data_IF_613150692674
#
_entry.id   IF_613150692674
#
_cell.length_a   1.000
_cell.length_b   1.000
_cell.length_c   1.000
_cell.angle_alpha   90.00
_cell.angle_beta   90.00
_cell.angle_gamma   90.00
#
_symmetry.space_group_name_H-M   'P 1'
#
loop_
_entity.id
_entity.type
_entity.pdbx_description
1 polymer ?
#
# COMPACT_ATOMS: atom_id res chain seq x y z
N UNK A 1 0.56 -24.97 -7.78
CA UNK A 1 1.39 -23.56 -8.20
C UNK A 1 2.39 -24.10 -9.24
N UNK A 2 2.09 -22.97 -10.26
CA UNK A 2 3.11 -22.87 -11.37
C UNK A 2 4.73 -22.44 -10.31
N UNK A 3 5.98 -22.88 -10.39
CA UNK A 3 6.74 -22.39 -10.15
C UNK A 3 7.10 -21.19 -11.14
N UNK A 4 7.05 -19.94 -10.12
CA UNK A 4 7.80 -18.88 -10.35
C UNK A 4 9.01 -18.84 -10.40
N UNK A 5 9.85 -18.87 -11.85
CA UNK A 5 11.05 -18.88 -12.06
C UNK A 5 11.87 -17.61 -11.91
N UNK A 6 12.42 -17.44 -10.46
CA UNK A 6 12.96 -16.49 -9.73
C UNK A 6 14.31 -16.49 -10.52
N UNK A 7 14.53 -17.03 -11.44
CA UNK A 7 16.36 -16.93 -12.15
C UNK A 7 16.12 -16.16 -13.21
N UNK A 8 14.60 -15.84 -13.88
CA UNK A 8 14.26 -14.82 -14.98
C UNK A 8 14.63 -13.94 -14.77
N UNK A 9 15.50 -13.19 -15.57
CA UNK A 9 15.74 -11.23 -15.36
C UNK A 9 13.92 -11.09 -15.43
N UNK A 10 13.71 -9.61 -14.89
CA UNK A 10 12.97 -9.06 -14.89
C UNK A 10 12.80 -8.00 -15.85
N UNK A 11 11.34 -7.69 -16.11
CA UNK A 11 11.53 -7.02 -17.76
C UNK A 11 10.94 -5.63 -16.76
N UNK A 12 11.09 -5.55 -15.49
CA UNK A 12 10.18 -3.95 -15.29
C UNK A 12 11.39 -3.28 -15.10
N UNK A 13 10.82 -1.89 -15.73
CA UNK A 13 11.31 -0.93 -15.88
C UNK A 13 10.89 0.64 -15.01
N UNK A 14 11.33 1.10 -14.07
CA UNK A 14 11.12 2.34 -13.73
C UNK A 14 10.73 3.15 -14.71
N UNK A 15 9.75 3.78 -14.89
CA UNK A 15 9.06 4.89 -15.88
C UNK A 15 8.52 5.82 -15.21
N UNK A 16 9.61 7.05 -15.56
CA UNK A 16 9.20 8.61 -14.87
C UNK A 16 8.66 8.73 -13.09
N UNK A 17 8.11 10.16 -12.54
CA UNK A 17 7.43 10.04 -11.33
C UNK A 17 5.45 9.83 -11.94
N UNK A 18 5.10 8.92 -12.94
CA UNK A 18 4.15 8.65 -13.16
C UNK A 18 3.25 7.68 -12.36
N UNK A 19 3.66 6.85 -10.98
CA UNK A 19 3.03 6.12 -10.47
C UNK A 19 3.43 6.79 -8.95
N UNK A 20 3.60 7.92 -8.59
CA UNK A 20 3.94 8.43 -7.36
C UNK A 20 2.61 9.77 -7.51
N UNK A 21 1.74 9.80 -6.57
CA UNK A 21 0.65 10.14 -6.22
C UNK A 21 1.33 11.39 -4.72
N UNK A 22 0.89 12.64 -5.16
CA UNK A 22 1.20 13.63 -3.63
C UNK A 22 0.05 13.81 -2.58
N UNK A 23 -0.07 14.83 -1.99
CA UNK A 23 -1.04 14.74 -0.77
C UNK A 23 -2.22 15.71 -1.35
N UNK A 24 -2.15 16.18 -2.92
CA UNK A 24 -3.24 16.94 -3.52
C UNK A 24 -3.67 15.89 -3.87
N UNK A 25 -3.72 15.03 -4.60
CA UNK A 25 -4.34 13.53 -4.81
C UNK A 25 -4.46 13.13 -4.18
N UNK A 26 -4.24 12.96 -3.01
CA UNK A 26 -4.64 11.95 -1.69
C UNK A 26 -5.95 12.78 -0.98
N UNK A 27 -5.85 13.86 -0.94
CA UNK A 27 -6.87 15.01 -0.56
C UNK A 27 -8.16 14.54 -1.57
N UNK A 28 -7.98 14.40 -2.57
CA UNK A 28 -8.94 14.19 -3.67
C UNK A 28 -9.55 13.36 -3.30
N UNK A 29 -8.94 11.78 -3.40
CA UNK A 29 -9.37 10.84 -3.22
C UNK A 29 -10.30 10.33 -1.35
N UNK A 30 -9.39 11.37 -1.27
CA UNK A 30 -10.34 10.85 0.39
C UNK A 30 -11.94 11.54 0.11
N UNK A 31 -11.78 13.01 -0.34
CA UNK A 31 -13.12 13.92 -0.45
C UNK A 31 -13.96 12.83 -1.46
N UNK A 32 -13.54 12.76 -2.67
CA UNK A 32 -14.29 11.71 -3.30
C UNK A 32 -15.01 10.55 -2.62
N UNK A 33 -14.63 9.73 -1.87
CA UNK A 33 -14.46 8.75 -1.31
C UNK A 33 -15.14 7.42 -1.83
N UNK A 34 -16.23 6.66 -1.35
CA UNK A 34 -16.96 5.59 -2.16
C UNK A 34 -16.90 5.61 -4.01
N UNK A 35 -17.02 6.98 -4.02
CA UNK A 35 -17.10 7.46 -5.73
C UNK A 35 -15.77 7.48 -5.98
N UNK A 36 -14.79 7.54 -5.25
CA UNK A 36 -13.05 7.35 -6.08
C UNK A 36 -12.75 6.05 -7.00
N UNK A 37 -11.83 6.08 -7.45
CA UNK A 37 -11.86 5.20 -8.71
C UNK A 37 -10.82 4.93 -8.33
N UNK A 38 -10.34 4.85 -6.96
CA UNK A 38 -9.26 4.77 -6.15
C UNK A 38 -9.39 4.22 -4.85
N UNK A 39 -8.10 2.91 -4.41
CA UNK A 39 -8.46 2.70 -3.20
C UNK A 39 -6.97 2.94 -2.19
N UNK A 40 -7.15 3.41 -1.09
CA UNK A 40 -5.82 3.59 -0.65
C UNK A 40 -5.71 2.09 0.24
N UNK A 41 -4.23 1.61 0.13
CA UNK A 41 -3.57 0.79 1.05
C UNK A 41 -2.22 1.39 2.02
N UNK A 42 -2.90 0.96 3.20
CA UNK A 42 -1.77 1.61 3.72
C UNK A 42 -0.94 0.01 4.40
N UNK A 43 0.37 -0.12 4.47
CA UNK A 43 0.86 -1.37 4.97
C UNK A 43 1.85 -1.30 5.68
N UNK A 44 1.18 -0.09 6.63
CA UNK A 44 2.32 -0.28 8.16
C UNK A 44 1.55 -1.38 9.09
N UNK A 45 2.07 -1.34 10.01
CA UNK A 45 1.29 -2.98 11.11
C UNK A 45 0.23 -2.45 11.67
N UNK A 46 -0.67 -3.26 11.98
CA UNK A 46 -2.28 -3.00 12.24
C UNK A 46 -2.15 -2.09 13.51
N UNK A 47 -1.16 -2.07 14.35
CA UNK A 47 -1.65 -1.46 15.44
C UNK A 47 -0.92 0.12 15.31
N UNK A 48 -0.55 0.24 14.41
CA UNK A 48 0.09 1.47 13.98
C UNK A 48 -1.46 2.52 13.13
N UNK A 49 -1.83 1.66 12.37
CA UNK A 49 -2.86 1.85 11.32
C UNK A 49 -3.89 2.04 12.73
N UNK A 50 -4.44 1.50 13.11
CA UNK A 50 -5.18 1.63 14.36
C UNK A 50 -5.07 2.77 14.93
N UNK A 51 -3.80 3.51 15.31
CA UNK A 51 -3.44 3.97 16.17
C UNK A 51 -3.07 3.70 18.10
N UNK A 52 -2.87 2.45 17.71
CA UNK A 52 -2.41 1.99 19.23
C UNK A 52 -1.26 2.01 19.83
N UNK A 53 -0.18 2.31 18.92
CA UNK A 53 1.21 2.37 19.32
C UNK A 53 1.87 3.55 18.55
N UNK A 54 2.46 4.32 19.29
CA UNK A 54 3.32 4.99 18.75
C UNK A 54 4.53 4.87 17.27
N UNK A 55 4.12 6.25 16.41
CA UNK A 55 5.55 5.98 15.17
C UNK A 55 6.23 5.85 15.60
N UNK A 56 6.90 5.57 14.74
CA UNK A 56 8.94 5.25 15.13
C UNK A 56 9.36 7.26 15.10
N UNK A 57 8.77 7.53 13.66
CA UNK A 57 9.21 8.63 13.96
C UNK A 57 8.38 9.89 15.37
N UNK A 58 9.13 10.64 16.14
CA UNK A 58 8.71 11.25 17.38
C UNK A 58 7.21 12.10 16.43
N UNK A 59 6.60 13.06 17.75
CA UNK A 59 5.45 14.12 17.38
C UNK A 59 4.59 13.58 15.75
N UNK A 60 4.61 12.57 15.77
CA UNK A 60 3.58 11.98 14.56
C UNK A 60 1.69 11.82 15.38
N UNK A 61 1.02 12.20 14.64
CA UNK A 61 -0.35 11.62 14.60
C UNK A 61 -0.65 9.95 14.59
N UNK A 62 -1.44 9.70 15.72
CA UNK A 62 -1.91 8.04 15.37
C UNK A 62 -2.77 8.22 14.61
N UNK A 63 -2.93 6.85 14.57
CA UNK A 63 -4.64 6.31 13.38
C UNK A 63 -4.08 6.06 11.80
N UNK A 64 -4.50 6.46 11.34
CA UNK A 64 -4.91 6.25 9.80
C UNK A 64 -5.20 7.04 8.08
N UNK A 65 -5.34 7.16 7.20
CA UNK A 65 -6.23 8.05 6.52
C UNK A 65 -7.73 7.55 6.05
N UNK A 66 -8.41 8.34 6.38
CA UNK A 66 -10.27 8.43 6.42
C UNK A 66 -10.38 7.04 4.86
N UNK A 67 -10.98 5.99 5.05
CA UNK A 67 -11.24 4.83 3.91
C UNK A 67 -10.28 4.00 3.32
N UNK A 68 -8.74 4.46 4.12
CA UNK A 68 -7.64 3.34 3.57
C UNK A 68 -7.61 1.56 4.28
N UNK A 69 -7.60 1.02 3.36
CA UNK A 69 -7.37 -0.79 4.14
C UNK A 69 -6.27 -0.45 4.39
N UNK A 70 -6.13 -1.62 5.42
CA UNK A 70 -4.28 -2.16 6.40
C UNK A 70 -3.97 -3.64 5.60
N UNK A 71 -3.54 -3.67 4.81
CA UNK A 71 -2.67 -4.88 5.22
C UNK A 71 -1.33 -4.43 4.79
N UNK A 72 -0.51 -5.42 6.20
CA UNK A 72 0.99 -4.93 6.35
C UNK A 72 1.88 -5.96 5.76
N UNK A 73 2.89 -4.67 4.91
CA UNK A 73 3.76 -5.77 4.44
C UNK A 73 4.05 -6.79 4.48
N UNK A 74 4.54 -7.05 6.01
CA UNK A 74 5.31 -8.56 6.30
C UNK A 74 4.74 -9.49 6.33
N UNK A 75 2.66 -9.39 5.96
CA UNK A 75 1.96 -10.53 5.67
C UNK A 75 2.22 -10.45 4.44
N UNK A 76 2.82 -9.95 3.03
CA UNK A 76 3.05 -10.99 1.99
C UNK A 76 4.09 -11.29 2.07
N UNK A 77 4.94 -11.39 3.04
CA UNK A 77 6.42 -12.02 2.96
C UNK A 77 6.49 -13.29 3.23
N UNK A 78 7.55 -14.37 3.27
CA UNK A 78 7.37 -15.68 3.72
C UNK A 78 7.98 -15.47 4.93
N UNK A 79 7.14 -16.04 6.05
CA UNK A 79 8.00 -15.59 7.55
C UNK A 79 9.25 -16.61 7.68
N UNK A 80 9.64 -17.29 7.08
CA UNK A 80 10.83 -18.41 7.39
C UNK A 80 12.10 -17.63 6.26
N UNK A 81 11.81 -16.96 5.62
CA UNK A 81 12.28 -16.06 5.00
C UNK A 81 12.14 -15.33 3.91
N UNK A 82 12.09 -13.37 4.61
CA UNK A 82 11.48 -11.97 4.40
C UNK A 82 12.20 -12.13 3.18
N UNK A 83 13.57 -12.74 2.52
CA UNK A 83 13.81 -12.00 1.07
C UNK A 83 12.51 -12.89 0.17
N UNK A 84 11.86 -12.93 0.41
CA UNK A 84 10.59 -13.89 -0.68
C UNK A 84 8.84 -13.21 -0.19
N UNK A 85 8.63 -13.47 -1.46
CA UNK A 85 6.95 -13.07 -1.28
C UNK A 85 6.56 -14.43 -1.15
N UNK A 86 5.36 -14.87 -0.18
CA UNK A 86 4.44 -15.73 -0.22
C UNK A 86 4.18 -16.27 -1.49
N UNK A 87 3.49 -17.55 -1.92
CA UNK A 87 3.00 -18.00 -2.81
C UNK A 87 1.51 -17.13 -3.51
N UNK A 88 1.89 -17.34 -4.46
CA UNK A 88 0.72 -16.32 -5.74
C UNK A 88 -0.58 -16.60 -4.93
N UNK A 89 -0.80 -17.84 -4.43
CA UNK A 89 -2.54 -18.31 -3.88
C UNK A 89 -2.48 -17.77 -2.52
N UNK A 90 -1.45 -17.66 -2.03
CA UNK A 90 -1.45 -17.22 -0.45
C UNK A 90 -1.59 -15.06 -0.43
N UNK A 91 -0.86 -15.03 -1.15
CA UNK A 91 -0.99 -13.51 -1.60
C UNK A 91 -2.48 -13.26 -2.13
N UNK A 92 -3.14 -13.69 -2.70
CA UNK A 92 -4.48 -13.70 -3.08
C UNK A 92 -5.11 -13.62 -2.15
N UNK A 93 -5.21 -14.45 -1.62
CA UNK A 93 -6.39 -14.81 0.44
C UNK A 93 -5.83 -13.63 1.15
N UNK A 94 -4.58 -13.37 1.04
CA UNK A 94 -4.07 -12.10 1.93
C UNK A 94 -4.75 -10.77 1.67
N UNK A 95 -4.88 -10.56 0.19
CA UNK A 95 -5.58 -9.58 -0.37
C UNK A 95 -6.99 -8.93 -0.44
N UNK A 96 -7.52 -10.75 -0.34
CA UNK A 96 -9.23 -10.88 -0.20
C UNK A 96 -9.75 -10.28 0.84
N UNK A 97 -8.76 -10.55 2.19
CA UNK A 97 -9.01 -10.67 3.44
C UNK A 97 -8.70 -9.20 3.49
N UNK A 98 -7.99 -8.92 3.44
CA UNK A 98 -7.58 -6.98 3.41
C UNK A 98 -8.70 -6.32 2.70
N UNK A 99 -9.24 -6.94 2.14
CA UNK A 99 -10.51 -6.16 1.29
C UNK A 99 -9.99 -5.69 -0.54
N UNK A 100 -8.82 -5.84 -0.92
CA UNK A 100 -8.04 -5.76 -1.98
C UNK A 100 -8.31 -6.60 -2.95
N UNK A 101 -9.34 -6.19 -3.85
CA UNK A 101 -9.58 -6.84 -5.29
C UNK A 101 -8.98 -6.64 -6.60
N UNK A 102 -8.08 -7.41 -6.66
CA UNK A 102 -6.58 -7.30 -7.72
C UNK A 102 -7.17 -7.41 -9.08
N UNK A 103 -8.80 -8.09 -9.95
CA UNK A 103 -9.25 -7.97 -10.47
C UNK A 103 -9.63 -6.41 -10.61
N UNK A 104 -9.89 -5.68 -9.57
CA UNK A 104 -10.90 -4.26 -9.95
C UNK A 104 -9.71 -3.47 -10.84
N UNK A 105 -10.77 -2.82 -11.56
CA UNK A 105 -10.37 -1.57 -12.85
C UNK A 105 -10.06 -0.19 -11.41
N UNK A 106 -10.56 -0.56 -10.28
CA UNK A 106 -10.03 0.90 -9.10
C UNK A 106 -8.32 0.94 -9.23
N UNK A 107 -8.04 2.23 -9.06
CA UNK A 107 -6.72 2.12 -9.14
C UNK A 107 -6.17 2.38 -7.76
N UNK A 108 -5.01 1.54 -7.25
CA UNK A 108 -4.50 0.98 -5.94
C UNK A 108 -3.54 1.68 -5.66
N UNK A 109 -3.72 2.69 -4.42
CA UNK A 109 -2.69 3.29 -4.23
C UNK A 109 -1.90 3.27 -2.55
N UNK A 110 -0.89 2.63 -2.87
CA UNK A 110 0.34 2.30 -1.82
C UNK A 110 0.58 3.06 -1.04
N UNK A 111 0.48 3.03 0.69
CA UNK A 111 1.56 4.14 1.37
C UNK A 111 1.70 2.94 2.57
N UNK A 112 3.03 4.06 3.33
CA UNK A 112 3.34 3.29 4.70
C UNK A 112 3.55 4.36 5.44
N UNK A 113 5.10 4.37 6.33
CA UNK A 113 5.38 4.84 7.40
C UNK A 113 6.03 6.10 6.21
N UNK A 114 7.12 6.34 5.47
CA UNK A 114 7.70 7.11 4.28
C UNK A 114 8.33 6.90 3.29
N UNK A 115 7.25 5.79 2.38
CA UNK A 115 7.13 5.41 1.10
C UNK A 115 7.90 4.03 0.88
N UNK A 116 9.02 4.27 1.43
CA UNK A 116 9.36 2.65 1.13
C UNK A 116 8.96 1.84 0.96
N UNK A 117 8.62 0.88 2.06
CA UNK A 117 7.80 -0.34 2.07
C UNK A 117 6.23 -0.24 1.16
N UNK A 118 5.83 0.57 1.14
CA UNK A 118 4.33 1.11 0.09
C UNK A 118 4.86 -0.27 -1.15
N UNK A 119 5.65 0.29 -2.05
CA UNK A 119 6.78 -0.37 -2.94
C UNK A 119 6.49 -1.97 -2.55
N UNK A 120 6.12 -2.61 -1.56
CA UNK A 120 6.17 -4.16 -1.49
C UNK A 120 5.23 -4.29 -1.78
N UNK A 121 3.93 -3.80 -1.82
CA UNK A 121 2.41 -4.15 -2.46
C UNK A 121 2.61 -3.99 -3.64
N UNK A 122 3.18 -2.52 -4.35
CA UNK A 122 3.37 -2.49 -5.66
C UNK A 122 4.02 -3.56 -6.58
N UNK A 123 4.59 -4.46 -6.14
CA UNK A 123 5.49 -5.16 -6.46
C UNK A 123 5.17 -6.48 -6.42
N UNK A 124 4.17 -6.93 -5.37
CA UNK A 124 3.11 -7.97 -5.19
C UNK A 124 2.06 -8.37 -6.14
N UNK A 125 1.56 -6.76 -6.89
CA UNK A 125 0.15 -6.19 -7.63
C UNK A 125 0.88 -6.82 -8.65
N UNK A 126 2.38 -6.11 -9.40
CA UNK A 126 2.96 -6.77 -10.46
C UNK A 126 2.96 -8.41 -11.04
N UNK A 127 3.62 -9.05 -9.82
CA UNK A 127 3.63 -10.49 -9.55
C UNK A 127 1.93 -11.05 -9.61
N UNK A 128 0.69 -10.31 -9.55
CA UNK A 128 -0.43 -10.46 -10.76
C UNK A 128 -0.76 -10.45 -11.70
N UNK A 129 0.19 -9.32 -12.65
CA UNK A 129 -0.07 -8.93 -13.82
C UNK A 129 -0.95 -7.84 -13.55
N UNK A 130 -0.86 -6.88 -12.74
CA UNK A 130 -1.94 -5.82 -12.84
C UNK A 130 -1.44 -4.47 -13.31
N UNK A 131 -1.81 -3.75 -14.14
CA UNK A 131 -1.33 -2.67 -15.48
C UNK A 131 -0.35 -1.91 -14.14
N UNK A 132 0.54 -1.27 -14.33
CA UNK A 132 1.40 -0.49 -13.87
C UNK A 132 0.93 0.79 -13.70
N UNK A 133 -0.05 1.07 -14.95
CA UNK A 133 -0.65 2.48 -15.07
C UNK A 133 -1.99 3.01 -13.90
N UNK A 134 -2.10 1.91 -12.81
CA UNK A 134 -3.20 1.64 -11.79
C UNK A 134 -3.12 1.19 -10.69
N UNK A 135 -1.30 1.32 -10.27
CA UNK A 135 -0.66 0.95 -8.91
C UNK A 135 0.39 1.90 -8.89
N UNK A 136 -0.11 2.92 -7.50
CA UNK A 136 0.85 4.08 -7.26
C UNK A 136 0.90 3.93 -5.79
N UNK A 137 2.49 4.90 -5.82
CA UNK A 137 3.01 5.32 -4.28
C UNK A 137 2.30 6.68 -4.20
N UNK A 138 2.00 6.46 -2.50
CA UNK A 138 2.04 7.99 -1.83
C UNK A 138 3.32 7.93 -1.13
N UNK A 139 4.32 8.71 -2.09
CA UNK A 139 6.04 9.14 -1.59
C UNK A 139 5.65 9.26 0.35
N UNK A 140 5.23 10.55 0.52
CA UNK A 140 4.99 11.04 1.37
C UNK A 140 4.30 10.41 2.86
N UNK A 141 3.35 9.23 2.33
CA UNK A 141 2.63 8.77 3.37
C UNK A 141 2.63 9.07 4.54
N UNK A 142 2.37 7.90 5.61
CA UNK A 142 1.84 8.68 6.91
C UNK A 142 3.24 10.08 8.01
N UNK A 143 4.32 9.71 7.12
CA UNK A 143 5.33 10.62 7.56
C UNK A 143 4.90 12.24 7.23
N UNK A 144 4.38 12.31 5.71
CA UNK A 144 3.92 13.27 5.14
C UNK A 144 2.56 13.66 5.78
N UNK A 145 1.65 12.56 5.85
CA UNK A 145 0.21 12.69 6.29
C UNK A 145 -0.41 13.05 7.87
N UNK A 146 0.15 12.13 8.44
CA UNK A 146 -0.03 12.58 9.84
C UNK A 146 0.85 12.82 10.46
N UNK A 147 1.80 14.47 10.01
CA UNK A 147 2.22 15.18 10.26
C UNK A 147 1.98 16.77 10.28
N UNK A 148 1.17 16.65 9.08
CA UNK A 148 0.42 18.20 9.04
C UNK A 148 -1.66 17.43 9.41
N UNK A 149 -1.17 18.80 10.49
CA UNK A 149 -2.23 18.80 11.28
C UNK A 149 -3.68 19.30 10.81
N UNK A 150 -3.55 19.61 9.38
CA UNK A 150 -4.72 19.52 8.44
C UNK A 150 -5.23 18.83 7.55
N UNK A 151 -4.66 17.67 7.72
CA UNK A 151 -5.42 16.34 6.83
C UNK A 151 -5.71 15.83 7.86
N UNK A 152 -7.08 14.89 7.60
CA UNK A 152 -8.23 14.22 8.55
C UNK A 152 -7.56 13.10 8.16
N UNK A 153 -7.85 12.34 9.68
CA UNK A 153 -7.31 11.09 10.52
C UNK A 153 -8.75 10.35 10.82
N UNK A 154 -8.57 9.14 10.67
CA UNK A 154 -9.45 8.05 11.51
C UNK A 154 -8.47 7.50 12.73
N UNK A 155 -9.40 7.36 13.81
CA UNK A 155 -8.64 5.86 15.11
C UNK A 155 -9.29 4.98 15.53
N UNK A 156 -9.30 4.05 15.64
CA UNK A 156 -10.30 2.76 15.75
C UNK A 156 -10.06 2.61 17.38
#
# INVERSE_FOLDING_TARGET
>A
ATDLDLSSETKYRAAGPENVVDMERMLEIIKEGESSDSVIVDVRSKERFLGQVEEPRPNMRLGHMPGALNLPFTDLLDPENLTKFKSIQELNKIMQEAGIDIDSSKKIVASCGSGATACTLVLALDLFGRDPGSTFVYDGSWSEWGGENSTPIVKD
#
